data_IF_437875038550
#
_entry.id   IF_437875038550
#
_cell.length_a   1.000
_cell.length_b   1.000
_cell.length_c   1.000
_cell.angle_alpha   90.00
_cell.angle_beta   90.00
_cell.angle_gamma   90.00
#
_symmetry.space_group_name_H-M   'P 1'
#
loop_
_entity.id
_entity.type
_entity.pdbx_description
1 polymer ?
#
# COMPACT_ATOMS: atom_id res chain seq x y z
N UNK A 1 5.53 -9.95 -17.66
CA UNK A 1 4.81 -10.00 -17.26
C UNK A 1 4.38 -8.38 -16.05
N UNK A 2 3.25 -7.55 -16.17
CA UNK A 2 2.81 -6.42 -15.58
C UNK A 2 2.41 -6.52 -14.57
N UNK A 3 3.27 -5.63 -13.38
CA UNK A 3 2.60 -6.03 -11.97
C UNK A 3 2.30 -3.91 -11.72
N UNK A 4 1.44 -3.50 -11.03
CA UNK A 4 1.19 -1.62 -10.63
C UNK A 4 1.11 -1.85 -9.05
N UNK A 5 2.22 -1.09 -8.78
CA UNK A 5 2.71 -0.38 -7.67
C UNK A 5 2.71 0.53 -7.41
N UNK A 6 1.93 1.62 -6.35
CA UNK A 6 1.98 2.69 -6.32
C UNK A 6 2.27 3.31 -4.80
N UNK A 7 3.08 4.11 -4.58
CA UNK A 7 3.72 4.63 -3.13
C UNK A 7 3.11 6.19 -2.38
N UNK A 8 3.60 6.15 -1.62
CA UNK A 8 2.97 7.00 -0.90
C UNK A 8 3.71 7.75 -0.05
N UNK A 9 3.91 8.81 0.29
CA UNK A 9 4.25 9.28 2.12
C UNK A 9 3.51 9.44 3.40
N UNK A 10 4.11 8.48 4.15
CA UNK A 10 3.09 8.23 5.48
C UNK A 10 3.64 8.74 6.71
N UNK A 11 4.09 10.50 6.61
CA UNK A 11 4.42 11.30 7.72
C UNK A 11 4.65 10.76 8.94
N UNK A 12 5.60 10.95 10.10
CA UNK A 12 5.30 10.12 11.30
C UNK A 12 5.26 8.83 11.37
N UNK A 13 5.50 7.44 10.40
CA UNK A 13 5.61 6.65 10.52
C UNK A 13 6.68 5.98 11.00
N UNK A 14 6.97 5.25 11.70
CA UNK A 14 8.52 4.21 12.01
C UNK A 14 8.93 3.55 11.46
N UNK A 15 8.44 2.86 9.87
CA UNK A 15 8.71 1.81 9.25
C UNK A 15 7.86 1.95 7.95
N UNK A 16 8.11 0.85 6.67
CA UNK A 16 7.95 0.59 5.53
C UNK A 16 6.58 0.22 5.72
N UNK A 17 5.14 0.84 5.19
CA UNK A 17 4.03 0.08 5.45
C UNK A 17 3.42 -0.62 4.56
N UNK A 18 3.15 -2.33 4.14
CA UNK A 18 2.29 -2.76 3.24
C UNK A 18 1.01 -2.91 3.15
N UNK A 19 0.93 -1.58 2.41
CA UNK A 19 -0.87 -2.14 2.64
C UNK A 19 -1.84 -3.29 1.78
N UNK A 20 -2.73 -3.21 2.90
CA UNK A 20 -3.35 -4.14 2.59
C UNK A 20 -4.89 -4.26 2.24
N UNK A 21 -5.29 -3.16 2.10
CA UNK A 21 -6.63 -2.74 1.77
C UNK A 21 -6.66 -1.38 1.17
N UNK A 22 -7.53 -0.65 0.59
CA UNK A 22 -7.91 0.12 -0.50
C UNK A 22 -9.22 0.39 0.30
N UNK A 23 -9.98 1.28 0.52
CA UNK A 23 -11.32 1.17 1.04
C UNK A 23 -11.81 2.19 -0.22
N UNK A 24 -13.53 1.93 -0.18
CA UNK A 24 -13.89 2.98 -1.30
C UNK A 24 -14.75 3.52 -0.20
N UNK A 25 -13.70 4.81 0.40
CA UNK A 25 -13.87 6.30 1.17
C UNK A 25 -12.77 7.30 0.68
N UNK A 26 -13.73 8.37 0.44
CA UNK A 26 -12.80 9.53 0.33
C UNK A 26 -13.52 10.36 1.47
N UNK A 27 -13.16 10.83 2.48
CA UNK A 27 -13.05 11.66 3.73
C UNK A 27 -11.55 12.34 3.74
N UNK A 28 -11.52 13.61 3.59
CA UNK A 28 -10.35 14.58 3.32
C UNK A 28 -10.48 15.82 4.63
N UNK A 29 -9.59 15.27 5.36
CA UNK A 29 -9.44 16.26 6.57
C UNK A 29 -8.70 17.69 6.26
N UNK A 30 -8.54 18.26 4.75
CA UNK A 30 -7.41 19.21 4.20
C UNK A 30 -7.74 18.56 2.58
N UNK A 31 -7.85 20.01 2.29
CA UNK A 31 -7.77 19.65 0.87
C UNK A 31 -6.55 18.89 0.24
N UNK A 32 -6.92 18.48 -1.25
CA UNK A 32 -5.79 18.23 -2.17
C UNK A 32 -5.06 19.17 -3.05
N UNK A 33 -3.81 19.18 -3.91
CA UNK A 33 -3.59 20.03 -4.78
C UNK A 33 -4.67 21.14 -5.46
N UNK A 34 -5.45 20.08 -6.16
CA UNK A 34 -6.41 21.15 -6.62
C UNK A 34 -7.90 21.69 -6.11
N UNK A 35 -7.57 21.75 -4.30
CA UNK A 35 -8.97 22.25 -3.78
C UNK A 35 -9.90 21.07 -3.29
N UNK A 36 -10.02 19.97 -3.73
CA UNK A 36 -10.97 19.13 -3.34
C UNK A 36 -10.69 18.80 -2.48
N UNK A 37 -11.75 18.84 -1.53
CA UNK A 37 -12.04 17.82 0.11
C UNK A 37 -13.51 17.05 0.33
N UNK A 38 -13.78 16.21 -0.28
CA UNK A 38 -14.54 15.24 -0.35
C UNK A 38 -14.89 14.98 0.95
N UNK A 39 -16.35 14.87 1.56
CA UNK A 39 -16.56 13.88 2.93
C UNK A 39 -17.64 13.16 3.05
N UNK A 40 -17.10 11.90 2.82
CA UNK A 40 -18.21 11.01 3.61
C UNK A 40 -18.48 10.03 1.51
N UNK A 41 -17.74 10.56 0.82
CA UNK A 41 -18.09 10.23 -0.70
C UNK A 41 -17.12 8.82 -1.22
N UNK A 42 -18.01 8.13 -1.62
CA UNK A 42 -17.08 6.91 -2.61
C UNK A 42 -16.27 7.30 -3.74
N UNK A 43 -15.02 6.59 -3.55
CA UNK A 43 -13.83 6.46 -4.68
C UNK A 43 -14.86 5.76 -5.94
N UNK A 44 -15.49 4.69 -5.89
CA UNK A 44 -16.41 4.45 -7.07
C UNK A 44 -17.32 4.30 -6.16
N UNK A 45 -18.74 4.98 -7.35
CA UNK A 45 -19.96 4.98 -6.56
C UNK A 45 -20.87 3.55 -6.39
N UNK A 46 -20.40 2.46 -7.41
CA UNK A 46 -20.92 1.13 -7.32
C UNK A 46 -19.92 -0.02 -6.87
N UNK A 47 -18.95 0.48 -6.79
CA UNK A 47 -17.41 -0.30 -6.30
C UNK A 47 -17.64 -1.18 -4.70
N UNK A 48 -17.14 -2.16 -4.65
CA UNK A 48 -17.06 -2.71 -3.55
C UNK A 48 -16.73 -1.82 -2.25
N UNK A 49 -16.69 -2.28 -1.12
CA UNK A 49 -16.99 -1.11 -0.22
C UNK A 49 -15.01 -1.71 0.86
N UNK A 50 -14.39 -2.47 0.12
CA UNK A 50 -13.18 -2.64 0.35
C UNK A 50 -12.49 -3.60 -0.65
N UNK A 51 -10.86 -3.27 -1.51
CA UNK A 51 -10.16 -4.33 -2.14
C UNK A 51 -8.98 -4.33 -1.53
N UNK A 52 -8.79 -5.69 -1.50
CA UNK A 52 -7.43 -6.11 -1.00
C UNK A 52 -6.05 -5.83 -2.13
N UNK A 53 -5.15 -6.10 -1.67
CA UNK A 53 -4.21 -6.03 -2.19
C UNK A 53 -3.53 -7.18 -2.80
N UNK A 54 -2.94 -7.37 -4.29
CA UNK A 54 -2.95 -8.81 -4.69
C UNK A 54 -1.42 -8.92 -4.86
N UNK A 55 -0.49 -8.44 -4.43
CA UNK A 55 1.06 -7.97 -4.24
C UNK A 55 0.93 -9.45 -3.06
N UNK A 56 2.45 -10.32 -3.31
CA UNK A 56 2.77 -11.50 -2.40
C UNK A 56 3.49 -10.80 -1.15
N UNK A 57 2.52 -9.81 -0.11
CA UNK A 57 3.01 -9.20 1.09
C UNK A 57 3.66 -9.74 2.33
N UNK A 58 3.24 -10.79 2.26
CA UNK A 58 3.55 -11.78 3.55
C UNK A 58 5.18 -12.40 3.01
N UNK A 59 4.96 -12.99 1.98
CA UNK A 59 6.21 -12.92 1.52
C UNK A 59 7.23 -12.15 1.62
N UNK A 60 7.09 -10.89 1.07
CA UNK A 60 7.61 -9.60 1.02
C UNK A 60 8.09 -9.52 2.18
N UNK A 61 7.42 -9.03 3.17
CA UNK A 61 7.27 -8.54 4.82
C UNK A 61 8.75 -9.74 5.39
N UNK A 62 8.78 -11.01 5.55
CA UNK A 62 9.71 -11.89 5.79
C UNK A 62 11.04 -11.05 5.12
N UNK A 63 10.81 -10.98 3.76
CA UNK A 63 12.45 -10.73 3.52
C UNK A 63 13.20 -9.73 3.59
N UNK A 64 11.95 -8.49 4.03
CA UNK A 64 12.40 -7.26 4.25
C UNK A 64 12.72 -7.46 5.74
N UNK A 65 12.22 -7.66 6.54
CA UNK A 65 13.01 -8.10 8.20
C UNK A 65 13.95 -8.91 8.22
N UNK A 66 14.36 -10.02 7.31
CA UNK A 66 15.60 -10.82 7.24
C UNK A 66 16.48 -9.77 6.64
N UNK A 67 16.09 -8.48 6.09
CA UNK A 67 17.33 -7.73 5.71
C UNK A 67 17.47 -6.63 6.53
N UNK A 68 16.30 -6.47 8.11
CA UNK A 68 16.58 -5.69 8.81
C UNK A 68 16.09 -4.48 8.98
N UNK A 69 15.18 -4.71 7.64
CA UNK A 69 14.44 -2.98 7.52
C UNK A 69 12.88 -2.91 8.26
N UNK A 70 12.59 -1.25 9.02
CA UNK A 70 11.46 -1.77 10.03
C UNK A 70 10.26 -1.47 8.70
N UNK A 71 9.61 -2.86 8.84
CA UNK A 71 8.38 -3.23 8.16
C UNK A 71 7.32 -3.85 8.57
N UNK A 72 6.23 -3.42 7.88
CA UNK A 72 4.69 -3.83 9.09
C UNK A 72 3.67 -4.25 7.69
N UNK A 73 2.61 -4.71 8.30
CA UNK A 73 1.62 -5.14 7.38
C UNK A 73 0.60 -3.92 7.62
N UNK A 74 -0.39 -3.07 7.21
CA UNK A 74 -1.05 -2.51 7.22
C UNK A 74 -2.54 -2.58 6.87
N UNK A 75 -3.83 -1.94 7.33
CA UNK A 75 -4.95 -2.74 7.52
C UNK A 75 -5.95 -0.99 7.11
N UNK A 76 -5.09 0.26 6.80
CA UNK A 76 -5.59 1.36 6.71
C UNK A 76 -4.51 2.28 5.96
N UNK A 77 -4.86 2.56 4.56
CA UNK A 77 -3.91 3.19 3.92
C UNK A 77 -4.53 5.18 3.91
N UNK A 78 -5.67 5.25 5.21
CA UNK A 78 -6.15 6.07 5.43
C UNK A 78 -7.39 6.56 4.03
N UNK A 79 -8.01 7.58 4.37
CA UNK A 79 -8.85 8.00 3.81
C UNK A 79 -9.19 9.12 2.45
N UNK A 80 -7.54 9.62 2.44
CA UNK A 80 -6.96 10.52 1.55
C UNK A 80 -6.45 10.09 0.45
N UNK A 81 -5.51 10.77 -0.58
CA UNK A 81 -4.98 10.38 -2.02
C UNK A 81 -4.69 9.16 -1.83
N UNK A 82 -3.76 8.61 -1.07
CA UNK A 82 -3.19 7.71 -0.83
C UNK A 82 -4.10 6.24 -0.67
N UNK A 83 -5.27 6.52 -0.48
CA UNK A 83 -6.73 5.52 -0.18
C UNK A 83 -7.30 5.20 -1.51
N UNK A 84 -7.59 6.52 -1.91
CA UNK A 84 -7.95 7.03 -3.34
C UNK A 84 -7.35 5.98 -4.50
N UNK A 85 -5.74 6.42 -4.47
CA UNK A 85 -5.16 5.73 -6.04
C UNK A 85 -5.26 3.85 -4.82
N UNK A 86 -4.64 4.16 -4.28
CA UNK A 86 -4.75 2.08 -3.82
C UNK A 86 -6.11 1.21 -4.20
N UNK A 87 -7.32 2.08 -3.95
CA UNK A 87 -8.67 1.81 -4.75
C UNK A 87 -9.29 1.32 -5.85
N UNK A 88 -8.71 2.57 -6.26
CA UNK A 88 -9.01 3.31 -7.81
C UNK A 88 -7.96 1.36 -8.57
N UNK A 89 -6.81 1.97 -8.52
CA UNK A 89 -5.75 0.82 -8.89
C UNK A 89 -6.09 -0.47 -8.46
N UNK A 90 -7.17 -0.94 -7.51
CA UNK A 90 -7.57 -2.48 -7.40
C UNK A 90 -8.79 -2.65 -8.37
N UNK A 91 -9.46 -1.57 -8.30
CA UNK A 91 -10.68 -1.43 -9.01
C UNK A 91 -10.71 -1.52 -10.17
N UNK A 92 -9.89 -0.88 -11.18
CA UNK A 92 -9.65 -0.86 -12.31
C UNK A 92 -9.05 -2.46 -12.35
N UNK A 93 -8.45 -2.48 -11.74
CA UNK A 93 -7.68 -4.28 -12.36
C UNK A 93 -8.75 -5.05 -12.39
N UNK A 94 -9.76 -5.28 -11.62
CA UNK A 94 -10.90 -6.03 -11.17
C UNK A 94 -11.81 -5.86 -12.42
N UNK A 95 -12.19 -4.93 -12.76
CA UNK A 95 -13.30 -4.87 -13.72
C UNK A 95 -13.03 -4.99 -15.02
N UNK A 96 -11.89 -4.75 -15.45
CA UNK A 96 -11.27 -5.36 -16.55
C UNK A 96 -10.78 -6.92 -16.82
N UNK A 97 -10.62 -7.20 -15.32
CA UNK A 97 -10.55 -8.71 -15.32
C UNK A 97 -8.98 -9.44 -15.73
N UNK A 98 -8.27 -8.30 -15.12
CA UNK A 98 -6.62 -8.62 -14.94
C UNK A 98 -5.89 -8.88 -14.32
N UNK A 99 -5.62 -10.22 -14.80
CA UNK A 99 -4.66 -10.96 -13.44
C UNK A 99 -3.15 -10.13 -13.60
N UNK A 100 -2.84 -9.14 -12.83
CA UNK A 100 -2.28 -8.15 -12.88
C UNK A 100 -2.01 -8.01 -11.44
N UNK A 101 -0.92 -8.36 -10.65
CA UNK A 101 -0.50 -8.12 -9.04
C UNK A 101 -0.81 -6.41 -8.88
N UNK A 102 -1.42 -6.04 -8.47
CA UNK A 102 -1.44 -4.55 -7.52
C UNK A 102 -2.04 -4.43 -6.04
N UNK A 103 -0.83 -3.49 -6.02
CA UNK A 103 -0.89 -2.16 -4.44
C UNK A 103 -0.18 -1.39 -4.12
N UNK A 104 -0.25 -1.11 -2.95
CA UNK A 104 0.68 0.19 -2.66
C UNK A 104 1.31 -0.04 -1.21
N UNK A 105 2.32 1.00 -1.40
CA UNK A 105 2.90 1.30 -0.17
C UNK A 105 3.14 2.37 0.24
N UNK A 106 3.37 2.84 2.05
CA UNK A 106 3.19 3.67 2.19
C UNK A 106 5.31 3.99 3.26
N UNK A 107 5.80 4.81 2.42
CA UNK A 107 7.38 5.42 3.01
C UNK A 107 7.22 6.25 4.42
N UNK A 108 8.11 6.07 5.27
CA UNK A 108 8.59 7.15 6.08
C UNK A 108 9.21 8.45 5.45
N UNK A 109 8.90 9.64 6.11
CA UNK A 109 9.77 11.09 5.44
C UNK A 109 10.98 10.71 5.49
N UNK A 110 11.51 10.50 4.56
CA UNK A 110 13.36 9.74 4.19
C UNK A 110 13.58 11.18 3.68
N UNK A 111 13.55 11.87 4.23
CA UNK A 111 14.57 13.62 3.93
C UNK A 111 14.72 13.97 5.37
N UNK A 112 14.07 13.09 6.22
CA UNK A 112 14.20 13.46 7.62
C UNK A 112 15.11 12.64 8.10
N UNK A 113 16.43 13.39 8.60
CA UNK A 113 17.33 12.89 9.10
C UNK A 113 17.52 11.74 9.90
N UNK A 114 16.25 11.88 11.14
CA UNK A 114 15.67 10.62 12.22
C UNK A 114 14.93 10.08 11.77
N UNK A 115 14.53 9.80 10.19
CA UNK A 115 13.80 8.72 9.57
C UNK A 115 14.49 7.53 10.06
N UNK A 116 13.40 5.84 10.63
CA UNK A 116 14.37 5.44 11.26
C UNK A 116 14.33 4.10 9.91
N UNK A 117 13.92 4.85 8.48
CA UNK A 117 14.57 4.14 7.30
C UNK A 117 15.07 4.70 6.17
N UNK A 118 16.06 5.11 6.07
CA UNK A 118 16.98 6.04 4.87
C UNK A 118 16.05 5.27 3.74
N UNK A 119 16.62 6.56 2.38
CA UNK A 119 16.29 5.61 1.37
C UNK A 119 16.59 4.78 0.60
N UNK A 120 17.97 4.54 1.03
CA UNK A 120 18.25 3.07 0.18
C UNK A 120 17.87 1.92 1.13
N UNK A 121 17.43 1.86 2.36
CA UNK A 121 16.27 0.63 3.15
C UNK A 121 14.79 0.64 2.16
N UNK A 122 14.08 2.48 1.62
CA UNK A 122 12.89 1.99 1.33
C UNK A 122 13.27 1.79 -0.13
N UNK A 123 14.14 1.82 -1.06
CA UNK A 123 14.38 1.10 -2.02
C UNK A 123 14.64 -0.58 -2.06
N UNK A 124 15.24 -0.94 -1.37
CA UNK A 124 15.89 -2.06 -1.25
C UNK A 124 14.51 -3.14 -0.54
N UNK A 125 13.53 -2.34 0.26
CA UNK A 125 12.14 -2.71 0.62
C UNK A 125 11.43 -2.95 -0.40
N UNK A 126 10.97 -2.06 -1.36
CA UNK A 126 10.44 -2.02 -2.83
C UNK A 126 10.94 -3.17 -3.67
N UNK A 127 12.55 -3.20 -4.17
CA UNK A 127 12.66 -3.74 -4.48
C UNK A 127 12.61 -5.54 -4.41
N UNK A 128 12.92 -5.72 -2.34
CA UNK A 128 12.35 -7.08 -2.41
C UNK A 128 10.79 -7.82 -2.29
N UNK A 129 10.02 -6.37 -2.35
CA UNK A 129 8.11 -6.58 -2.79
C UNK A 129 8.00 -7.33 -4.21
N UNK A 130 8.90 -6.28 -4.84
CA UNK A 130 8.22 -6.72 -6.35
C UNK A 130 9.25 -7.86 -6.99
N UNK A 131 10.22 -8.48 -6.09
CA UNK A 131 10.77 -9.32 -6.19
C UNK A 131 10.50 -10.63 -6.14
N UNK A 132 9.84 -10.26 -4.93
CA UNK A 132 8.98 -11.68 -4.50
C UNK A 132 7.55 -11.67 -5.36
N UNK A 133 6.64 -10.72 -5.59
CA UNK A 133 6.20 -10.62 -6.67
C UNK A 133 5.61 -10.69 -7.60
N UNK A 134 7.04 -10.62 -8.40
CA UNK A 134 7.89 -11.35 -9.66
C UNK A 134 7.83 -12.92 -9.67
N UNK A 135 8.02 -13.73 -8.34
CA UNK A 135 7.70 -15.44 -8.33
C UNK A 135 6.85 -15.79 -8.75
N UNK A 136 5.75 -14.86 -8.65
CA UNK A 136 4.25 -15.66 -9.11
C UNK A 136 3.90 -16.11 -7.36
N UNK A 137 2.73 -16.92 -8.17
CA UNK A 137 2.18 -17.47 -7.18
C UNK A 137 1.31 -17.37 -5.91
N UNK A 138 0.61 -17.83 -4.75
CA UNK A 138 -0.01 -17.34 -4.04
C UNK A 138 1.18 -16.90 -2.80
N UNK A 139 0.61 -15.81 -2.23
CA UNK A 139 1.22 -15.40 -0.80
C UNK A 139 1.37 -16.21 0.13
N UNK A 140 2.09 -15.99 1.13
CA UNK A 140 2.33 -16.72 2.18
C UNK A 140 1.20 -16.77 3.15
N UNK A 141 0.78 -18.25 3.71
CA UNK A 141 -0.38 -18.65 4.76
C UNK A 141 0.60 -18.44 5.95
N UNK A 142 0.86 -17.17 6.76
CA UNK A 142 1.16 -17.20 7.93
C UNK A 142 0.36 -16.05 8.44
N UNK A 143 0.17 -16.04 9.70
CA UNK A 143 -0.36 -15.41 10.48
C UNK A 143 -0.09 -13.75 10.82
N UNK A 144 -0.56 -12.67 10.51
CA UNK A 144 0.16 -11.06 10.23
C UNK A 144 -0.78 -10.01 10.35
N UNK A 145 -2.23 -10.67 11.51
CA UNK A 145 -3.21 -9.66 11.72
C UNK A 145 -2.51 -8.48 12.84
N UNK A 146 -3.16 -7.24 13.33
CA UNK A 146 -3.10 -6.29 14.27
C UNK A 146 -4.36 -6.90 14.95
N UNK A 147 -3.77 -6.78 16.85
CA UNK A 147 -4.62 -6.57 17.53
C UNK A 147 -5.82 -5.32 17.99
N UNK A 148 -5.41 -4.24 17.00
CA UNK A 148 -5.95 -2.67 16.75
C UNK A 148 -5.47 -2.15 16.23
#
# INVERSE_FOLDING_TARGET
PCRRLALGLAAGTEAVRLERVGVNLRDARIPDNDGAQPADEPVVASGEGALFSTLRLKAALARIREAGIPVHLSLSAGSFVCNDVLYALLHDLSARGLDVPGGFVHVPDLRDPQSPVSLAQAVEAVELLLAETLRGGADSSVPGGALH
#
